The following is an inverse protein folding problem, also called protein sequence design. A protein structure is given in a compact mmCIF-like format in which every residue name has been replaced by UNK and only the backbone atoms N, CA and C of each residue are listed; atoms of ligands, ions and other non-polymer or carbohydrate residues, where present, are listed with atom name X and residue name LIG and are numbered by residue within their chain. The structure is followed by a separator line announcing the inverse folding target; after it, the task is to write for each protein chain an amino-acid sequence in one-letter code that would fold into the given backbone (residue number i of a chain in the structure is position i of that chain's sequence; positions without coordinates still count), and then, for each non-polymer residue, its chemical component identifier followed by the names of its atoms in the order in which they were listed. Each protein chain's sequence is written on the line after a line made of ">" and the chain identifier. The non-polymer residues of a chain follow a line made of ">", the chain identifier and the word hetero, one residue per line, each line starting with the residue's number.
data_IF_447854173705
#
_entry.id   IF_447854173705
#
_cell.length_a   1.000
_cell.length_b   1.000
_cell.length_c   1.000
_cell.angle_alpha   90.00
_cell.angle_beta   90.00
_cell.angle_gamma   90.00
#
_symmetry.space_group_name_H-M   'P 1'
#
loop_
_entity.id
_entity.type
_entity.pdbx_description
1 polymer ?
#
# COMPACT_ATOMS: atom_id res chain seq x y z
N UNK A 1 -18.43 9.73 14.22
CA UNK A 1 -18.23 10.73 13.53
C UNK A 1 -18.47 11.12 11.79
N UNK A 2 -17.84 9.75 10.84
CA UNK A 2 -18.39 9.99 9.18
C UNK A 2 -19.34 10.44 9.06
N UNK A 3 -20.54 10.10 9.54
CA UNK A 3 -21.75 10.44 8.93
C UNK A 3 -22.07 11.91 9.37
N UNK A 4 -21.67 12.88 9.87
CA UNK A 4 -21.76 13.87 10.23
C UNK A 4 -20.72 14.56 9.14
N UNK A 5 -19.89 14.40 9.04
CA UNK A 5 -18.75 14.91 7.73
C UNK A 5 -19.53 14.10 6.71
N UNK A 6 -20.33 13.37 6.05
CA UNK A 6 -21.16 13.19 5.18
C UNK A 6 -22.22 14.14 4.79
N UNK A 7 -22.72 14.39 6.21
CA UNK A 7 -24.37 15.08 6.19
C UNK A 7 -24.42 16.83 5.58
N UNK A 8 -23.29 17.05 6.36
CA UNK A 8 -22.58 18.89 6.86
C UNK A 8 -21.84 19.07 5.54
N UNK A 9 -21.18 18.22 5.25
CA UNK A 9 -19.88 18.68 3.80
C UNK A 9 -18.61 19.25 4.62
N UNK A 10 -18.64 19.54 6.43
CA UNK A 10 -18.09 20.02 6.63
C UNK A 10 -16.07 19.01 7.57
N UNK A 11 -15.07 19.77 6.90
CA UNK A 11 -13.94 19.27 6.88
C UNK A 11 -13.85 18.44 8.31
N UNK A 12 -13.42 17.14 8.40
CA UNK A 12 -12.94 17.30 9.94
C UNK A 12 -11.19 17.56 9.96
N UNK A 13 -11.62 18.05 11.14
CA UNK A 13 -9.78 18.33 11.81
C UNK A 13 -8.88 17.20 10.75
N UNK A 14 -8.06 17.87 10.19
CA UNK A 14 -6.90 16.93 9.82
C UNK A 14 -5.85 16.89 11.23
N UNK A 15 -5.84 15.73 11.62
CA UNK A 15 -4.74 15.23 12.54
C UNK A 15 -3.44 15.32 11.92
N UNK A 16 -2.45 15.82 12.66
CA UNK A 16 -0.93 15.83 12.50
C UNK A 16 -0.27 14.22 12.16
N UNK A 17 -0.94 13.53 12.70
CA UNK A 17 -0.23 12.31 12.90
C UNK A 17 -0.52 11.19 12.01
N UNK A 18 0.51 10.64 10.47
CA UNK A 18 -0.20 9.68 10.28
C UNK A 18 0.03 8.29 10.55
N UNK A 19 -1.00 7.69 10.81
CA UNK A 19 -0.54 6.22 11.70
C UNK A 19 -0.60 5.39 10.16
N UNK A 20 0.40 4.57 10.47
CA UNK A 20 0.82 3.38 9.24
C UNK A 20 0.69 2.01 9.98
N UNK A 21 -0.63 0.96 9.77
CA UNK A 21 -0.76 0.37 10.32
C UNK A 21 0.48 -1.23 9.22
N UNK A 22 1.25 -1.55 10.07
CA UNK A 22 1.82 -2.53 9.59
C UNK A 22 1.82 -4.11 10.19
N UNK A 23 1.29 -5.24 9.34
CA UNK A 23 1.24 -6.48 9.69
C UNK A 23 2.40 -7.13 9.82
N UNK A 24 2.51 -7.83 11.07
CA UNK A 24 3.81 -8.48 11.24
C UNK A 24 3.73 -10.10 11.13
N UNK A 25 2.65 -10.71 10.50
CA UNK A 25 2.63 -11.61 10.51
C UNK A 25 3.14 -11.84 8.94
N UNK A 26 3.16 -12.94 8.24
CA UNK A 26 3.37 -13.02 6.90
C UNK A 26 1.90 -13.88 6.62
N UNK A 27 1.32 -13.95 6.96
CA UNK A 27 -0.13 -14.76 6.74
C UNK A 27 -1.23 -13.79 6.89
N UNK A 28 -0.56 -12.51 7.81
CA UNK A 28 -1.82 -11.41 7.85
C UNK A 28 -2.76 -10.97 6.78
N UNK A 29 -3.86 -10.71 7.26
CA UNK A 29 -4.66 -10.19 6.41
C UNK A 29 -4.36 -9.46 5.05
N UNK A 30 -4.37 -10.54 3.97
CA UNK A 30 -3.70 -9.46 2.66
C UNK A 30 -5.27 -9.11 2.15
N UNK A 31 -5.28 -8.21 1.35
CA UNK A 31 -6.19 -6.74 0.82
C UNK A 31 -6.41 -7.36 -0.96
N UNK A 32 -7.55 -7.30 -1.52
CA UNK A 32 -7.26 -7.83 -2.67
C UNK A 32 -7.96 -6.94 -3.07
N UNK A 33 -6.73 -6.65 -4.43
CA UNK A 33 -6.83 -5.34 -5.76
C UNK A 33 -8.30 -4.64 -5.80
N UNK A 34 -8.48 -3.58 -5.85
CA UNK A 34 -9.60 -2.94 -6.67
C UNK A 34 -10.45 -3.57 -7.87
N UNK A 35 -11.24 -3.83 -7.55
CA UNK A 35 -12.76 -5.11 -8.61
C UNK A 35 -11.93 -3.89 -9.47
N UNK A 36 -12.21 -2.59 -9.95
CA UNK A 36 -11.95 -2.22 -11.28
C UNK A 36 -10.26 -2.83 -12.03
N UNK A 37 -9.15 -3.21 -10.72
CA UNK A 37 -8.03 -3.70 -11.68
C UNK A 37 -8.22 -5.02 -11.87
N UNK A 38 -9.43 -5.86 -11.21
CA UNK A 38 -9.43 -7.22 -11.23
C UNK A 38 -10.00 -7.52 -12.34
N UNK A 39 -10.72 -6.85 -12.90
CA UNK A 39 -12.31 -6.87 -14.17
C UNK A 39 -10.98 -6.73 -15.56
N UNK A 40 -10.39 -5.54 -15.22
CA UNK A 40 -9.40 -5.38 -16.20
C UNK A 40 -8.38 -6.56 -16.57
N UNK A 41 -7.96 -7.59 -15.57
CA UNK A 41 -7.14 -8.64 -15.65
C UNK A 41 -8.03 -9.88 -16.62
N UNK A 42 -7.01 -10.78 -17.02
CA UNK A 42 -7.57 -11.69 -17.90
C UNK A 42 -8.01 -12.79 -16.74
N UNK A 43 -8.96 -13.26 -17.06
CA UNK A 43 -9.92 -13.98 -16.05
C UNK A 43 -9.33 -15.25 -15.16
N UNK A 44 -8.24 -15.83 -15.65
CA UNK A 44 -6.74 -16.97 -15.68
C UNK A 44 -5.88 -16.59 -14.58
N UNK A 45 -6.21 -15.10 -13.98
CA UNK A 45 -4.90 -15.16 -13.58
C UNK A 45 -5.10 -14.96 -11.95
N UNK A 46 -3.89 -15.63 -11.01
CA UNK A 46 -4.66 -15.96 -9.83
C UNK A 46 -3.87 -14.24 -8.95
N UNK A 47 -3.52 -13.32 -9.31
CA UNK A 47 -2.82 -12.02 -8.90
C UNK A 47 -4.08 -11.52 -8.57
N UNK A 48 -5.13 -11.82 -7.51
CA UNK A 48 -5.98 -11.04 -6.96
C UNK A 48 -5.64 -10.53 -5.39
N UNK A 49 -4.44 -10.70 -5.04
CA UNK A 49 -3.90 -10.18 -3.68
C UNK A 49 -2.96 -8.95 -4.29
N UNK A 50 -3.31 -7.86 -2.81
CA UNK A 50 -2.16 -6.76 -3.37
C UNK A 50 -1.05 -7.17 -2.60
N UNK A 51 0.16 -6.84 -3.39
CA UNK A 51 1.41 -6.39 -2.12
C UNK A 51 1.27 -5.88 -0.94
N UNK A 52 1.61 -6.31 -0.07
CA UNK A 52 1.53 -5.80 1.60
C UNK A 52 2.73 -4.99 1.42
N UNK A 53 2.94 -3.93 2.62
CA UNK A 53 4.30 -3.40 2.97
C UNK A 53 5.71 -3.64 2.96
N UNK A 54 5.18 -4.87 3.53
CA UNK A 54 6.97 -5.74 4.06
C UNK A 54 6.92 -6.34 2.50
N UNK A 55 6.41 -7.05 1.26
CA UNK A 55 6.88 -7.43 0.20
C UNK A 55 7.31 -6.25 -0.70
N UNK A 56 6.68 -4.93 -0.80
CA UNK A 56 7.48 -4.23 -0.95
C UNK A 56 8.47 -3.47 -0.64
N UNK A 57 8.85 -3.71 0.64
CA UNK A 57 10.11 -3.28 1.28
C UNK A 57 11.08 -4.52 0.94
N UNK A 58 10.82 -5.49 0.51
CA UNK A 58 11.66 -6.27 0.65
C UNK A 58 11.91 -6.46 -0.97
N UNK A 59 11.26 -6.30 -1.70
CA UNK A 59 11.36 -6.00 -3.59
C UNK A 59 11.85 -4.77 -3.74
N UNK A 60 12.15 -4.10 -2.37
CA UNK A 60 12.99 -2.58 -3.17
C UNK A 60 14.22 -2.80 -3.64
N UNK A 61 14.55 -2.18 -4.87
CA UNK A 61 15.63 -1.63 -5.55
C UNK A 61 16.91 -1.78 -4.66
N UNK A 62 17.89 -2.28 -4.75
CA UNK A 62 19.27 -2.39 -4.25
C UNK A 62 20.31 -1.16 -4.52
N UNK A 63 19.47 0.00 -4.92
CA UNK A 63 20.05 1.26 -4.78
C UNK A 63 20.68 1.70 -3.51
N UNK A 64 21.76 2.78 -3.29
CA UNK A 64 22.17 3.34 -1.86
C UNK A 64 21.24 3.59 -1.04
N UNK A 65 20.39 4.36 -2.30
CA UNK A 65 19.58 5.08 -0.81
C UNK A 65 18.48 4.47 -0.31
N UNK A 66 18.22 3.04 -0.94
CA UNK A 66 17.32 2.02 -0.41
C UNK A 66 18.36 1.39 0.57
N UNK A 67 19.31 1.38 0.81
CA UNK A 67 19.76 0.54 1.53
C UNK A 67 19.81 0.20 3.04
N UNK A 68 19.84 1.85 3.48
CA UNK A 68 20.14 2.19 4.85
C UNK A 68 19.06 2.66 5.19
N UNK A 69 17.70 2.59 4.42
CA UNK A 69 16.09 2.81 4.56
C UNK A 69 15.57 1.91 5.87
N UNK A 70 15.17 1.98 6.35
CA UNK A 70 14.47 1.47 7.69
C UNK A 70 13.11 1.19 7.09
N UNK A 71 12.10 -0.09 7.55
CA UNK A 71 10.78 -0.05 7.49
C UNK A 71 9.72 0.77 7.68
N UNK A 72 10.09 1.49 8.45
CA UNK A 72 9.40 2.77 9.22
C UNK A 72 9.36 3.74 8.60
N UNK A 73 10.82 4.18 7.48
CA UNK A 73 11.06 5.60 6.68
C UNK A 73 10.01 5.09 5.79
N UNK A 74 10.66 4.19 5.24
CA UNK A 74 9.97 3.33 3.52
C UNK A 74 8.35 3.30 4.20
N UNK A 75 7.48 2.67 4.94
CA UNK A 75 6.33 3.07 5.22
C UNK A 75 5.46 4.15 5.45
N UNK A 76 6.53 5.09 5.92
CA UNK A 76 5.82 6.46 5.95
C UNK A 76 6.21 7.23 4.55
N UNK A 77 7.03 7.32 3.55
CA UNK A 77 7.42 8.40 2.73
C UNK A 77 7.01 7.38 1.47
N UNK A 78 6.94 5.93 1.11
CA UNK A 78 7.18 5.14 -0.05
C UNK A 78 5.69 4.19 0.43
N UNK A 79 5.01 3.98 0.94
CA UNK A 79 3.50 3.49 0.98
C UNK A 79 2.42 3.70 -0.35
N UNK A 80 2.74 4.32 -1.35
CA UNK A 80 2.09 4.37 -2.10
C UNK A 80 2.82 4.46 -3.83
N UNK A 81 3.71 3.94 -3.56
CA UNK A 81 4.52 3.14 -4.91
C UNK A 81 4.05 2.07 -5.15
N UNK A 82 2.79 1.65 -5.91
CA UNK A 82 2.77 0.70 -7.01
C UNK A 82 3.93 0.59 -7.93
N UNK A 83 4.45 -0.79 -7.81
CA UNK A 83 5.45 -1.10 -9.07
C UNK A 83 4.66 -0.99 -10.45
N UNK A 84 5.23 -0.23 -11.22
CA UNK A 84 4.76 -0.11 -12.79
C UNK A 84 5.56 -1.42 -13.16
N UNK A 85 4.62 -2.37 -14.11
CA UNK A 85 5.32 -3.27 -14.79
C UNK A 85 6.15 -3.90 -15.70
N UNK A 86 7.33 -2.41 -15.42
CA UNK A 86 8.62 -2.11 -16.14
C UNK A 86 9.91 -2.39 -15.57
N UNK A 87 10.07 -3.35 -14.36
CA UNK A 87 11.10 -3.22 -13.48
C UNK A 87 11.36 -4.54 -14.22
N UNK A 88 11.23 -5.17 -15.27
CA UNK A 88 12.00 -6.16 -15.10
C UNK A 88 12.61 -6.11 -16.70
N UNK A 89 14.02 -5.62 -16.66
CA UNK A 89 15.23 -5.73 -17.83
C UNK A 89 16.13 -5.70 -16.85
#
# INVERSE_FOLDING_TARGET
>A
METVHRVTGMHLKKTSRKGVYIPLDPSAQRITLPLAVIQNKQEDTEEIWADNIIDKYLARPKTECFLNLCLAIFASEHSTHTPNPSDHQ
#
